data_IF_444104445794
#
_entry.id   IF_444104445794
#
_cell.length_a   1.000
_cell.length_b   1.000
_cell.length_c   1.000
_cell.angle_alpha   90.00
_cell.angle_beta   90.00
_cell.angle_gamma   90.00
#
_symmetry.space_group_name_H-M   'P 1'
#
loop_
_entity.id
_entity.type
_entity.pdbx_description
1 polymer ?
#
# COMPACT_ATOMS: atom_id res chain seq x y z
N UNK A 1 -7.60 -32.31 -10.70
CA UNK A 1 -7.53 -30.61 -11.05
C UNK A 1 -9.60 -30.14 -10.65
N UNK A 2 -9.57 -29.23 -9.76
CA UNK A 2 -10.54 -28.73 -9.16
C UNK A 2 -10.84 -27.51 -10.55
N UNK A 3 -12.00 -27.99 -10.74
CA UNK A 3 -12.46 -27.06 -11.88
C UNK A 3 -13.41 -25.68 -11.53
N UNK A 4 -13.46 -24.31 -11.90
CA UNK A 4 -13.85 -23.23 -11.42
C UNK A 4 -15.48 -23.65 -11.00
N UNK A 5 -15.78 -24.91 -11.47
CA UNK A 5 -17.54 -24.97 -11.21
C UNK A 5 -17.42 -26.30 -10.17
N UNK A 6 -16.61 -26.54 -9.60
CA UNK A 6 -16.46 -27.69 -8.85
C UNK A 6 -16.14 -27.00 -7.13
N UNK A 7 -16.38 -25.78 -7.29
CA UNK A 7 -16.42 -24.79 -6.14
C UNK A 7 -17.50 -24.07 -5.88
N UNK A 8 -18.42 -23.96 -4.84
CA UNK A 8 -19.38 -23.28 -3.97
C UNK A 8 -18.81 -21.75 -4.03
N UNK A 9 -19.97 -20.77 -4.39
CA UNK A 9 -19.90 -19.47 -4.50
C UNK A 9 -19.65 -19.37 -2.81
N UNK A 10 -20.31 -20.39 -1.77
CA UNK A 10 -19.48 -19.36 -0.73
C UNK A 10 -18.24 -20.07 -0.38
N UNK A 11 -17.60 -20.58 -0.88
CA UNK A 11 -16.52 -20.99 -0.79
C UNK A 11 -15.00 -20.35 -1.78
N UNK A 12 -15.99 -19.85 -2.63
CA UNK A 12 -15.01 -18.71 -3.52
C UNK A 12 -14.89 -17.74 -2.22
N UNK A 13 -16.23 -16.97 -1.98
CA UNK A 13 -15.78 -15.85 -1.06
C UNK A 13 -14.95 -16.02 0.59
N UNK A 14 -14.97 -17.36 0.94
CA UNK A 14 -14.33 -17.56 2.32
C UNK A 14 -12.47 -17.35 1.57
N UNK A 15 -12.55 -18.41 0.88
CA UNK A 15 -10.93 -17.94 -0.04
C UNK A 15 -10.66 -16.55 -0.26
N UNK A 16 -11.60 -15.76 -0.15
CA UNK A 16 -11.26 -14.22 -0.65
C UNK A 16 -10.82 -13.90 0.82
N UNK A 17 -11.96 -13.54 2.19
CA UNK A 17 -11.92 -13.53 2.79
C UNK A 17 -10.30 -14.17 3.69
N UNK A 18 -9.83 -15.16 3.24
CA UNK A 18 -8.91 -16.03 3.49
C UNK A 18 -7.85 -14.72 3.04
N UNK A 19 -7.62 -14.74 2.01
CA UNK A 19 -6.77 -13.62 1.21
C UNK A 19 -6.69 -12.32 1.54
N UNK A 20 -7.94 -11.72 2.01
CA UNK A 20 -7.93 -10.27 2.01
C UNK A 20 -7.35 -10.01 3.45
N UNK A 21 -7.48 -11.38 4.34
CA UNK A 21 -6.91 -11.13 6.11
C UNK A 21 -5.44 -11.55 5.99
N UNK A 22 -4.59 -12.42 4.55
CA UNK A 22 -3.25 -12.46 4.54
C UNK A 22 -2.45 -10.78 3.95
N UNK A 23 -3.10 -10.54 3.34
CA UNK A 23 -2.96 -9.04 2.18
C UNK A 23 -2.68 -7.83 4.05
N UNK A 24 -3.95 -8.27 4.43
CA UNK A 24 -3.94 -7.64 5.98
C UNK A 24 -2.89 -7.80 6.73
N UNK A 25 -2.31 -8.40 6.82
CA UNK A 25 -1.23 -9.09 7.92
C UNK A 25 -0.07 -8.29 7.61
N UNK A 26 0.20 -8.25 5.82
CA UNK A 26 1.27 -7.33 5.28
C UNK A 26 1.25 -6.39 5.67
N UNK A 27 -0.07 -5.22 5.37
CA UNK A 27 -0.19 -4.17 6.30
C UNK A 27 0.39 -3.44 6.78
N UNK A 28 -0.14 -4.43 8.74
CA UNK A 28 0.19 -4.86 9.94
C UNK A 28 1.84 -4.31 9.90
N UNK A 29 2.37 -5.75 9.36
CA UNK A 29 3.84 -5.86 9.23
C UNK A 29 4.75 -4.72 8.72
N UNK A 30 4.23 -3.93 7.66
CA UNK A 30 4.94 -3.30 6.97
C UNK A 30 4.69 -1.38 7.27
N UNK A 31 3.75 -1.01 7.88
CA UNK A 31 2.98 0.12 8.41
C UNK A 31 2.95 0.16 10.10
N UNK A 32 2.89 -0.70 10.61
CA UNK A 32 2.88 -1.03 11.56
C UNK A 32 3.48 -0.19 12.73
N UNK A 33 5.18 -0.11 12.15
CA UNK A 33 6.12 0.58 12.84
C UNK A 33 5.83 1.91 12.72
N UNK A 34 5.09 2.35 12.03
CA UNK A 34 4.84 3.98 12.14
C UNK A 34 4.07 4.58 13.34
N UNK A 35 3.36 3.78 13.94
CA UNK A 35 2.71 3.84 15.11
C UNK A 35 3.64 4.45 16.26
N UNK A 36 4.33 3.41 16.22
CA UNK A 36 5.34 3.28 17.79
C UNK A 36 6.33 4.90 17.11
N UNK A 37 6.42 6.04 15.90
CA UNK A 37 7.14 6.75 15.93
C UNK A 37 6.99 7.53 17.42
N UNK A 38 5.89 8.09 17.62
CA UNK A 38 5.13 8.59 18.96
C UNK A 38 6.32 8.19 19.90
N UNK A 39 6.09 7.15 20.72
CA UNK A 39 6.70 6.47 21.30
C UNK A 39 8.49 6.35 21.78
N UNK A 40 8.53 5.87 20.26
CA UNK A 40 10.10 5.73 20.33
C UNK A 40 10.66 7.20 20.62
N UNK A 41 9.95 8.44 19.98
CA UNK A 41 11.11 9.46 19.79
C UNK A 41 10.28 10.16 21.64
N UNK A 42 9.33 10.06 21.67
CA UNK A 42 9.14 10.38 23.41
C UNK A 42 10.03 10.03 24.59
N UNK A 43 9.88 8.31 24.64
CA UNK A 43 9.73 7.39 25.76
C UNK A 43 11.47 6.90 25.80
N UNK A 44 11.97 6.15 24.17
CA UNK A 44 12.73 5.64 23.92
C UNK A 44 13.80 6.51 23.32
N UNK A 45 14.11 7.99 23.06
CA UNK A 45 14.85 8.94 23.15
C UNK A 45 15.73 8.98 21.42
N UNK A 46 14.70 8.24 20.55
CA UNK A 46 15.06 8.08 19.33
C UNK A 46 14.64 9.85 18.90
N UNK A 47 15.97 10.09 17.51
CA UNK A 47 15.09 11.20 17.10
C UNK A 47 14.37 11.22 15.74
N UNK A 48 13.88 11.83 15.58
CA UNK A 48 12.15 11.76 14.36
C UNK A 48 12.78 10.76 13.28
N UNK A 49 13.77 11.20 12.72
CA UNK A 49 14.62 10.82 12.12
C UNK A 49 15.25 9.30 11.94
N UNK A 50 15.51 9.11 12.94
CA UNK A 50 16.05 7.66 13.35
C UNK A 50 14.98 6.96 13.64
N UNK A 51 13.57 7.22 14.58
CA UNK A 51 12.55 6.32 14.61
C UNK A 51 11.78 6.41 13.22
N UNK A 52 11.78 7.20 12.19
CA UNK A 52 11.39 7.00 10.93
C UNK A 52 12.00 6.33 9.88
N UNK A 53 13.35 6.05 9.85
CA UNK A 53 14.47 4.96 8.78
C UNK A 53 13.76 3.95 9.76
N UNK A 54 13.75 3.88 11.13
CA UNK A 54 13.25 2.47 11.70
C UNK A 54 12.14 2.03 11.16
N UNK A 55 11.03 2.78 10.85
CA UNK A 55 9.55 2.94 10.51
C UNK A 55 9.88 2.47 8.98
N UNK A 56 10.69 2.64 8.34
CA UNK A 56 11.18 2.97 6.82
C UNK A 56 11.31 1.21 6.56
N UNK A 57 12.33 0.54 7.49
CA UNK A 57 13.06 -1.05 7.12
C UNK A 57 12.28 -1.96 6.36
N UNK A 58 10.94 -2.44 6.91
CA UNK A 58 9.42 -3.05 6.38
C UNK A 58 9.20 -2.95 4.99
N UNK A 59 9.37 -1.44 4.74
CA UNK A 59 9.08 -0.98 3.36
C UNK A 59 10.17 -1.73 2.55
N UNK A 60 11.38 -1.41 2.70
CA UNK A 60 12.74 -1.65 1.95
C UNK A 60 13.01 -3.18 1.85
N UNK A 61 12.34 -3.98 3.05
CA UNK A 61 12.21 -5.41 2.77
C UNK A 61 11.03 -6.37 1.53
N UNK A 62 9.95 -5.29 1.89
CA UNK A 62 9.06 -5.51 1.17
C UNK A 62 9.12 -5.27 -0.22
N UNK A 63 9.90 -4.23 -0.63
CA UNK A 63 10.27 -3.67 -2.35
C UNK A 63 11.73 -4.59 -2.60
N UNK A 64 12.43 -5.18 -1.98
CA UNK A 64 13.30 -6.31 -2.54
C UNK A 64 12.72 -7.67 -2.65
N UNK A 65 11.72 -7.92 -2.28
CA UNK A 65 11.01 -9.69 -2.32
C UNK A 65 10.13 -9.05 -3.06
N UNK A 66 9.52 -8.23 -4.11
CA UNK A 66 8.04 -8.10 -4.28
C UNK A 66 8.48 -8.85 -5.80
N UNK A 67 9.81 -8.93 -6.30
CA UNK A 67 9.93 -9.59 -8.03
C UNK A 67 10.17 -10.91 -7.51
N UNK A 68 11.23 -11.07 -6.87
CA UNK A 68 11.34 -12.58 -6.55
C UNK A 68 10.01 -13.66 -5.99
N UNK A 69 9.00 -12.82 -5.33
CA UNK A 69 8.09 -13.34 -4.80
C UNK A 69 6.57 -13.88 -5.68
N UNK A 70 6.73 -12.76 -6.88
CA UNK A 70 6.22 -13.21 -8.23
C UNK A 70 6.45 -13.84 -9.02
N UNK A 71 7.67 -14.15 -9.20
CA UNK A 71 8.52 -15.48 -9.89
C UNK A 71 8.06 -16.69 -9.15
N UNK A 72 8.10 -17.11 -7.91
CA UNK A 72 7.76 -17.88 -7.15
C UNK A 72 6.65 -17.79 -7.07
N UNK A 73 5.28 -17.32 -7.08
CA UNK A 73 4.23 -17.09 -7.22
C UNK A 73 3.67 -18.36 -8.94
N UNK A 74 4.47 -17.40 -9.66
CA UNK A 74 3.93 -18.05 -10.85
C UNK A 74 4.49 -19.99 -11.00
N UNK A 75 5.65 -20.40 -9.99
CA UNK A 75 5.99 -21.79 -10.36
C UNK A 75 5.66 -22.14 -9.56
N UNK A 76 4.99 -22.32 -8.21
CA UNK A 76 4.59 -22.74 -7.02
C UNK A 76 3.01 -22.42 -6.72
N UNK A 77 2.30 -21.78 -7.53
CA UNK A 77 0.82 -21.60 -6.74
C UNK A 77 1.20 -20.53 -5.63
N UNK A 78 -0.65 -20.34 -5.67
CA UNK A 78 -0.76 -18.67 -4.32
C UNK A 78 -0.54 -19.81 -2.93
N UNK A 79 -0.82 -20.63 -2.64
CA UNK A 79 -1.33 -21.01 -1.31
C UNK A 79 0.31 -21.34 -0.12
N UNK A 80 1.08 -22.06 -1.68
CA UNK A 80 2.55 -22.32 -1.10
C UNK A 80 3.52 -21.20 -0.40
N UNK A 81 2.89 -20.27 -1.71
CA UNK A 81 3.61 -19.09 -1.38
C UNK A 81 3.30 -18.18 -0.48
N UNK A 82 1.92 -18.09 -0.21
CA UNK A 82 1.45 -17.57 0.50
C UNK A 82 1.90 -18.13 2.25
N UNK A 83 1.80 -19.63 2.51
CA UNK A 83 2.47 -20.12 3.48
C UNK A 83 3.73 -19.62 3.99
N UNK A 84 4.76 -19.95 2.95
CA UNK A 84 6.19 -19.45 3.26
C UNK A 84 6.32 -18.02 3.44
N UNK A 85 5.70 -16.75 2.63
CA UNK A 85 5.96 -15.51 2.88
C UNK A 85 5.56 -15.03 4.39
N UNK A 86 4.24 -15.92 5.09
CA UNK A 86 3.60 -15.13 5.92
C UNK A 86 4.88 -15.82 7.24
N UNK A 87 5.42 -16.95 7.11
CA UNK A 87 6.16 -17.73 7.31
C UNK A 87 7.38 -16.44 8.33
N UNK A 88 7.96 -16.39 7.11
CA UNK A 88 8.86 -15.08 7.12
C UNK A 88 8.51 -13.96 7.67
N UNK A 89 7.41 -13.38 7.39
CA UNK A 89 6.91 -12.18 7.84
C UNK A 89 6.58 -12.89 9.28
N UNK A 90 5.93 -13.17 9.90
CA UNK A 90 5.47 -14.25 11.07
C UNK A 90 7.17 -13.93 11.99
N UNK A 91 7.69 -14.92 11.30
CA UNK A 91 9.39 -15.23 11.86
C UNK A 91 9.91 -13.20 12.36
N UNK A 92 10.31 -12.36 11.59
CA UNK A 92 10.58 -11.01 11.26
C UNK A 92 9.84 -10.28 12.53
N UNK A 93 8.57 -10.20 12.78
CA UNK A 93 7.42 -9.80 13.43
C UNK A 93 7.85 -10.39 14.92
N UNK A 94 7.96 -11.34 15.02
CA UNK A 94 7.83 -11.94 16.21
C UNK A 94 9.44 -11.93 16.75
N UNK A 95 10.69 -11.98 15.85
CA UNK A 95 11.81 -11.99 15.73
C UNK A 95 12.05 -10.43 16.72
N UNK A 96 11.53 -9.09 15.68
CA UNK A 96 11.13 -7.82 16.45
C UNK A 96 11.07 -7.82 17.55
N UNK A 97 9.74 -7.87 18.07
CA UNK A 97 9.50 -7.99 19.53
C UNK A 97 9.84 -8.58 20.47
N UNK A 98 10.54 -9.90 20.17
CA UNK A 98 11.66 -10.46 21.38
C UNK A 98 12.91 -9.57 21.41
N UNK A 99 13.35 -9.55 20.04
CA UNK A 99 14.69 -7.89 20.32
C UNK A 99 14.37 -7.00 21.40
N UNK A 100 13.19 -6.09 20.98
CA UNK A 100 12.70 -5.19 21.46
C UNK A 100 12.65 -5.76 22.84
N UNK A 101 12.32 -6.78 23.84
CA UNK A 101 12.15 -7.16 24.98
C UNK A 101 12.85 -7.44 25.84
N UNK A 102 13.93 -7.75 24.60
CA UNK A 102 15.45 -7.47 25.24
C UNK A 102 16.42 -7.08 25.24
N UNK A 103 16.06 -5.95 24.98
CA UNK A 103 16.43 -4.51 24.95
C UNK A 103 17.25 -4.31 24.01
N UNK A 104 17.36 -5.23 23.00
CA UNK A 104 18.38 -5.38 21.68
C UNK A 104 18.70 -3.86 20.92
N UNK A 105 19.61 -3.69 20.46
CA UNK A 105 19.93 -2.73 19.64
C UNK A 105 18.95 -2.52 18.72
N UNK A 106 18.87 -1.14 18.16
CA UNK A 106 17.83 -0.80 17.08
C UNK A 106 18.34 -1.53 15.98
N UNK A 107 19.42 -1.79 15.90
CA UNK A 107 19.98 -2.27 14.52
C UNK A 107 19.67 -3.82 14.45
N UNK A 108 19.23 -4.56 15.37
CA UNK A 108 18.83 -5.92 15.53
C UNK A 108 17.19 -5.87 15.36
N UNK A 109 16.94 -5.09 15.95
CA UNK A 109 15.20 -5.00 15.59
C UNK A 109 15.13 -4.93 14.36
N UNK A 110 15.79 -3.67 13.56
CA UNK A 110 15.29 -3.45 12.34
C UNK A 110 15.86 -4.38 11.26
N UNK A 111 16.75 -4.80 11.46
CA UNK A 111 17.00 -6.71 11.07
C UNK A 111 16.24 -7.40 10.82
N UNK A 112 15.09 -7.56 12.20
CA UNK A 112 14.00 -8.94 12.01
C UNK A 112 12.84 -7.56 11.41
N UNK A 113 12.76 -6.58 11.68
CA UNK A 113 11.83 -5.59 10.76
C UNK A 113 12.02 -6.21 9.32
N UNK A 114 13.10 -5.73 8.56
CA UNK A 114 13.53 -6.21 7.36
C UNK A 114 13.34 -7.54 6.89
N UNK A 115 13.07 -8.42 7.63
CA UNK A 115 12.82 -9.75 7.58
C UNK A 115 11.67 -10.06 6.96
N UNK A 116 10.93 -9.61 8.35
CA UNK A 116 9.33 -9.28 8.15
C UNK A 116 9.00 -8.53 6.84
N UNK A 117 9.30 -7.83 6.65
CA UNK A 117 9.46 -6.90 5.34
C UNK A 117 9.42 -7.86 4.12
N UNK A 118 10.47 -8.52 3.90
CA UNK A 118 11.00 -9.07 3.01
C UNK A 118 9.98 -10.40 2.94
N UNK A 119 9.18 -11.18 3.86
CA UNK A 119 7.88 -11.81 3.72
C UNK A 119 7.00 -11.77 3.59
N UNK A 120 6.75 -9.99 3.39
CA UNK A 120 5.05 -9.41 3.37
C UNK A 120 5.17 -9.70 2.07
N UNK A 121 5.95 -9.27 0.85
CA UNK A 121 5.71 -8.81 -0.78
C UNK A 121 5.16 -10.19 -1.32
N UNK A 122 4.50 -11.16 -0.96
CA UNK A 122 3.72 -12.27 -2.04
C UNK A 122 2.35 -11.74 -1.58
N UNK A 123 1.90 -11.59 -0.79
CA UNK A 123 0.55 -11.25 -0.22
C UNK A 123 -0.57 -10.80 -1.17
N UNK A 124 -0.14 -9.33 -2.15
CA UNK A 124 -0.63 -8.64 -2.64
C UNK A 124 -0.70 -9.35 -4.14
N UNK A 125 -0.16 -10.05 -4.12
CA UNK A 125 0.27 -10.71 -5.83
C UNK A 125 -0.46 -11.90 -5.84
N UNK A 126 -0.67 -12.57 -4.86
CA UNK A 126 -1.25 -14.12 -4.58
C UNK A 126 -2.97 -13.58 -4.49
N UNK A 127 -2.76 -12.69 -3.27
CA UNK A 127 -4.69 -12.28 -3.61
C UNK A 127 -5.35 -11.87 -4.88
N UNK A 128 -4.86 -11.00 -5.52
CA UNK A 128 -4.82 -10.54 -7.08
C UNK A 128 -4.66 -11.77 -7.86
N UNK A 129 -4.44 -12.63 -8.03
CA UNK A 129 -4.65 -13.84 -8.56
C UNK A 129 -5.26 -14.78 -8.20
N UNK A 130 -5.46 -14.64 -6.80
CA UNK A 130 -6.61 -15.84 -6.57
C UNK A 130 -8.01 -15.35 -6.89
N UNK A 131 -8.14 -13.48 -6.99
CA UNK A 131 -9.49 -13.20 -7.33
C UNK A 131 -9.98 -13.70 -8.90
N UNK A 132 -8.75 -13.04 -9.68
CA UNK A 132 -8.58 -13.63 -10.90
C UNK A 132 -9.14 -15.20 -11.22
N UNK A 133 -8.35 -15.60 -11.04
CA UNK A 133 -8.69 -17.54 -10.51
C UNK A 133 -10.08 -18.09 -10.58
N UNK A 134 -10.53 -17.35 -9.54
CA UNK A 134 -11.67 -17.69 -8.57
C UNK A 134 -12.92 -17.42 -8.99
N UNK A 135 -12.79 -15.99 -9.43
CA UNK A 135 -13.85 -15.04 -9.22
C UNK A 135 -14.39 -15.30 -11.17
N UNK A 136 -15.81 -15.24 -11.55
CA UNK A 136 -16.34 -14.81 -12.64
C UNK A 136 -15.80 -13.26 -13.21
N UNK A 137 -15.97 -13.40 -14.32
CA UNK A 137 -15.80 -12.06 -15.09
C UNK A 137 -16.59 -10.80 -14.65
N UNK A 138 -17.84 -11.10 -14.49
CA UNK A 138 -18.88 -10.19 -14.03
C UNK A 138 -18.86 -9.57 -12.40
N UNK A 139 -18.23 -10.52 -11.18
CA UNK A 139 -17.68 -10.93 -9.97
C UNK A 139 -16.58 -10.15 -9.87
N UNK A 140 -15.60 -9.92 -11.03
CA UNK A 140 -14.05 -9.81 -10.61
C UNK A 140 -14.08 -8.39 -9.70
N UNK A 141 -14.71 -7.42 -10.22
CA UNK A 141 -14.54 -6.19 -9.99
C UNK A 141 -14.87 -5.69 -8.26
N UNK A 142 -15.96 -6.10 -7.98
CA UNK A 142 -16.53 -6.37 -6.40
C UNK A 142 -15.26 -7.39 -5.82
N UNK A 143 -14.99 -8.54 -6.16
CA UNK A 143 -14.26 -8.98 -5.33
C UNK A 143 -12.68 -8.33 -5.18
N UNK A 144 -12.07 -7.53 -6.63
CA UNK A 144 -10.92 -6.86 -6.27
C UNK A 144 -11.35 -5.66 -5.64
N UNK A 145 -12.64 -5.04 -5.63
CA UNK A 145 -12.93 -4.14 -4.89
C UNK A 145 -12.64 -4.65 -3.15
N UNK A 146 -13.30 -5.33 -2.62
CA UNK A 146 -13.03 -5.78 -1.42
C UNK A 146 -11.70 -6.10 -1.21
N UNK A 147 -10.63 -7.26 -1.67
CA UNK A 147 -9.30 -7.25 -1.80
C UNK A 147 -8.93 -6.02 -1.09
N UNK A 148 -8.94 -5.01 -1.95
CA UNK A 148 -8.13 -3.71 -1.93
C UNK A 148 -8.64 -2.94 -0.48
N UNK A 149 -9.60 -3.68 0.16
CA UNK A 149 -9.77 -3.27 1.76
C UNK A 149 -8.66 -3.29 2.52
N UNK A 150 -8.21 -4.57 2.27
CA UNK A 150 -7.14 -5.09 3.10
C UNK A 150 -6.18 -4.20 3.69
N UNK A 151 -5.61 -3.03 3.11
CA UNK A 151 -4.65 -2.21 3.44
C UNK A 151 -5.23 -0.85 3.85
N UNK A 152 -6.96 -0.47 4.02
CA UNK A 152 -7.16 0.15 5.11
C UNK A 152 -7.08 -0.23 6.33
N UNK A 153 -7.98 -1.70 6.41
CA UNK A 153 -8.53 -2.30 7.56
C UNK A 153 -6.97 -2.85 8.17
N UNK A 154 -5.82 -3.04 7.43
CA UNK A 154 -4.78 -3.40 8.36
C UNK A 154 -4.30 -1.78 9.27
N UNK A 155 -4.41 -1.22 8.12
CA UNK A 155 -3.56 0.79 9.21
C UNK A 155 -4.74 0.81 10.00
N UNK A 156 -5.85 0.63 10.18
CA UNK A 156 -6.68 0.88 10.91
C UNK A 156 -7.08 -0.44 12.27
N UNK A 157 -6.18 -1.33 12.32
CA UNK A 157 -6.01 -2.53 13.30
C UNK A 157 -4.65 -1.74 13.90
N UNK A 158 -3.41 -1.56 13.50
CA UNK A 158 -2.35 -0.49 13.68
C UNK A 158 -2.62 0.64 14.57
N UNK A 159 -3.64 1.30 13.74
CA UNK A 159 -3.79 2.97 14.61
C UNK A 159 -4.66 2.96 15.45
N UNK A 160 -5.70 1.49 16.01
CA UNK A 160 -6.32 1.69 17.21
C UNK A 160 -5.54 0.86 18.28
N UNK A 161 -4.64 -0.12 17.89
CA UNK A 161 -4.27 -0.99 18.77
C UNK A 161 -2.82 -0.86 19.26
N UNK A 162 -1.98 -0.20 18.22
CA UNK A 162 -0.33 -0.25 18.43
C UNK A 162 -0.06 1.19 19.27
N UNK A 163 -0.36 2.23 19.33
CA UNK A 163 -0.10 3.37 20.28
C UNK A 163 -0.88 3.31 21.45
N UNK A 164 -1.98 2.49 21.31
CA UNK A 164 -2.45 2.55 23.12
C UNK A 164 -1.84 1.47 23.28
N UNK A 165 -1.16 0.18 23.11
CA UNK A 165 -0.49 -0.84 23.80
C UNK A 165 1.38 -0.21 24.33
N UNK A 166 1.45 0.54 22.85
CA UNK A 166 2.82 0.98 23.34
C UNK A 166 2.63 1.91 24.74
N UNK A 167 1.56 2.57 24.95
CA UNK A 167 1.72 3.66 25.96
C UNK A 167 1.22 3.12 27.05
N UNK A 168 1.06 1.57 27.08
CA UNK A 168 0.28 1.33 28.25
C UNK A 168 1.48 -0.02 28.92
N UNK A 169 2.34 -0.26 27.66
CA UNK A 169 3.10 -1.44 28.21
C UNK A 169 4.03 -2.09 27.03
N UNK A 170 4.87 -0.04 26.71
CA UNK A 170 5.72 -0.11 26.16
C UNK A 170 5.92 -0.41 24.35
N UNK A 171 7.06 -0.10 23.77
CA UNK A 171 6.81 -0.53 22.27
C UNK A 171 7.35 -1.88 22.17
N UNK A 172 7.72 -2.45 22.87
CA UNK A 172 8.07 -4.08 22.70
C UNK A 172 7.06 -5.33 22.76
N UNK A 173 5.88 -4.42 23.67
CA UNK A 173 4.50 -5.10 23.61
C UNK A 173 3.64 -5.09 22.26
N UNK A 174 3.58 -3.66 21.33
CA UNK A 174 2.78 -3.22 20.38
C UNK A 174 3.74 -4.01 19.29
N UNK A 175 4.70 -4.18 19.24
CA UNK A 175 6.05 -4.80 18.18
C UNK A 175 5.50 -6.45 18.05
N UNK A 176 4.66 -7.09 19.17
CA UNK A 176 3.74 -8.44 19.15
C UNK A 176 2.56 -8.28 18.30
N UNK A 177 2.11 -7.20 18.27
CA UNK A 177 0.57 -7.16 17.52
C UNK A 177 0.69 -7.82 15.80
N UNK A 178 1.41 -7.20 15.13
CA UNK A 178 2.08 -7.61 14.02
C UNK A 178 1.53 -9.11 14.02
N UNK A 179 2.88 -9.29 14.91
CA UNK A 179 2.84 -11.04 14.76
C UNK A 179 1.49 -11.60 15.16
N UNK A 180 1.35 -11.15 15.83
CA UNK A 180 -0.26 -12.20 16.16
C UNK A 180 -1.25 -11.77 14.85
N UNK A 181 -1.14 -10.49 14.41
CA UNK A 181 -2.18 -10.79 13.45
C UNK A 181 -1.82 -11.64 12.51
N UNK A 182 -0.15 -11.74 11.53
CA UNK A 182 0.21 -12.27 11.16
C UNK A 182 -0.06 -13.73 11.51
N UNK A 183 -0.12 -14.41 12.67
CA UNK A 183 -0.25 -15.69 12.69
C UNK A 183 -1.42 -16.41 12.47
N UNK A 184 -2.58 -14.88 12.86
CA UNK A 184 -3.95 -15.23 12.46
C UNK A 184 -4.29 -15.38 10.82
N UNK A 185 -3.55 -14.49 10.31
CA UNK A 185 -3.58 -14.40 8.53
C UNK A 185 -2.91 -15.83 8.07
N UNK A 186 -1.40 -16.27 8.75
CA UNK A 186 -1.38 -17.81 8.34
C UNK A 186 -1.92 -18.79 8.63
N UNK A 187 -2.76 -18.93 9.53
CA UNK A 187 -4.08 -19.86 10.14
C UNK A 187 -5.03 -19.96 8.84
N UNK A 188 -5.70 -18.38 8.85
CA UNK A 188 -6.49 -18.02 7.35
C UNK A 188 -5.82 -19.24 6.07
N UNK A 189 -4.46 -18.93 6.07
CA UNK A 189 -4.38 -19.44 4.72
C UNK A 189 -4.39 -20.72 4.71
N UNK A 190 -3.72 -21.50 5.75
CA UNK A 190 -3.71 -23.11 5.89
C UNK A 190 -4.60 -23.57 5.86
N UNK A 191 -6.07 -22.94 6.45
CA UNK A 191 -7.28 -23.62 6.48
C UNK A 191 -8.31 -22.94 5.15
N UNK A 192 -8.24 -22.07 4.98
CA UNK A 192 -8.84 -21.44 3.58
C UNK A 192 -8.38 -21.45 2.33
N UNK A 193 -7.59 -21.32 2.07
CA UNK A 193 -6.54 -20.82 0.88
C UNK A 193 -6.87 -22.08 0.35
N UNK A 194 -7.43 -22.38 -1.24
CA UNK A 194 -6.92 -23.41 -2.31
C UNK A 194 -6.64 -22.49 -3.68
N UNK A 195 -5.75 -23.13 -3.87
CA UNK A 195 -4.90 -22.17 -5.75
C UNK A 195 -5.89 -22.43 -6.38
N UNK A 196 -6.23 -21.49 -7.54
CA UNK A 196 -7.11 -21.22 -8.35
C UNK A 196 -6.63 -22.87 -9.54
N UNK A 197 -7.09 -22.95 -10.54
CA UNK A 197 -7.18 -23.94 -11.64
C UNK A 197 -6.08 -23.17 -12.35
N UNK A 198 -5.06 -23.89 -12.27
CA UNK A 198 -4.01 -23.37 -13.48
C UNK A 198 -4.53 -23.30 -15.10
N UNK A 199 -5.00 -22.29 -16.09
CA UNK A 199 -4.91 -22.32 -17.38
C UNK A 199 -4.16 -22.59 -17.90
N UNK A 200 -3.62 -23.84 -18.49
CA UNK A 200 -2.98 -23.56 -19.38
C UNK A 200 -2.73 -22.22 -20.14
N UNK A 201 -1.75 -21.71 -20.44
CA UNK A 201 -1.49 -20.80 -21.51
C UNK A 201 -1.91 -21.69 -23.16
N UNK A 202 -3.35 -20.68 -23.26
CA UNK A 202 -3.46 -20.94 -24.52
C UNK A 202 -2.30 -21.39 -25.57
N UNK A 203 -2.94 -22.64 -25.45
CA UNK A 203 -1.77 -23.53 -27.13
C UNK A 203 -1.79 -22.50 -28.06
N UNK A 204 -0.16 -21.75 -28.40
CA UNK A 204 0.04 -20.96 -29.77
C UNK A 204 -0.71 -21.87 -30.89
N UNK A 205 -1.74 -21.07 -30.95
CA UNK A 205 -2.39 -21.70 -32.24
C UNK A 205 -1.53 -21.19 -33.47
N UNK A 206 -1.17 -21.99 -34.10
CA UNK A 206 -0.09 -21.84 -35.36
C UNK A 206 -0.30 -20.72 -36.01
N UNK A 207 0.46 -19.53 -35.77
CA UNK A 207 0.68 -18.33 -36.45
C UNK A 207 1.12 -17.53 -35.14
N UNK A 208 2.19 -17.25 -35.12
CA UNK A 208 3.01 -16.38 -34.16
C UNK A 208 2.39 -15.17 -34.06
N UNK A 209 1.95 -14.62 -33.08
CA UNK A 209 1.47 -12.97 -33.52
C UNK A 209 3.14 -12.05 -33.08
N UNK A 210 3.35 -11.17 -34.04
CA UNK A 210 4.36 -10.28 -33.85
C UNK A 210 4.79 -10.25 -32.52
N UNK A 211 6.24 -10.10 -32.03
CA UNK A 211 6.55 -9.74 -30.31
C UNK A 211 5.83 -8.78 -30.31
N UNK A 212 5.28 -8.29 -29.55
CA UNK A 212 4.37 -7.24 -29.28
C UNK A 212 5.57 -6.38 -28.54
N UNK A 213 5.95 -5.24 -29.49
CA UNK A 213 6.81 -4.32 -29.13
C UNK A 213 6.69 -3.69 -27.51
N UNK A 214 7.75 -3.47 -27.11
CA UNK A 214 7.77 -3.06 -25.78
C UNK A 214 7.00 -1.70 -25.90
N UNK A 215 5.77 -1.94 -24.43
CA UNK A 215 5.24 -0.65 -24.70
C UNK A 215 5.81 0.20 -24.00
N UNK A 216 6.82 0.89 -23.34
CA UNK A 216 7.72 1.42 -22.83
C UNK A 216 8.52 2.21 -24.04
N UNK A 217 8.74 1.53 -25.21
CA UNK A 217 9.41 2.34 -26.59
C UNK A 217 8.42 2.85 -26.97
N UNK A 218 6.96 3.12 -27.11
CA UNK A 218 6.65 3.63 -28.02
C UNK A 218 6.20 4.89 -27.79
N UNK A 219 6.51 5.44 -26.80
CA UNK A 219 5.64 7.26 -26.29
C UNK A 219 6.13 7.30 -24.47
N UNK A 220 6.07 8.41 -24.24
CA UNK A 220 6.66 8.96 -22.41
C UNK A 220 5.08 8.49 -21.57
N UNK A 221 4.21 7.96 -22.38
CA UNK A 221 2.84 7.55 -21.12
C UNK A 221 3.20 7.26 -19.93
N UNK A 222 3.85 5.81 -20.26
CA UNK A 222 4.02 5.34 -19.16
C UNK A 222 4.92 5.41 -18.09
N UNK A 223 6.03 6.15 -18.57
CA UNK A 223 6.86 6.55 -18.27
C UNK A 223 6.06 8.16 -17.03
N UNK A 224 5.24 8.84 -17.73
CA UNK A 224 5.02 10.10 -17.08
C UNK A 224 3.83 9.40 -16.10
N UNK A 225 2.96 8.40 -16.09
CA UNK A 225 1.85 7.90 -15.14
C UNK A 225 2.63 7.50 -13.67
N UNK A 226 3.82 6.90 -13.91
CA UNK A 226 4.78 6.23 -13.05
C UNK A 226 5.51 7.15 -12.26
N UNK A 227 6.10 8.37 -12.63
CA UNK A 227 6.69 9.60 -12.41
C UNK A 227 5.59 10.27 -11.65
N UNK A 228 4.44 10.62 -11.58
CA UNK A 228 2.94 11.27 -11.78
C UNK A 228 2.45 10.15 -10.18
N UNK A 229 2.58 9.13 -10.16
CA UNK A 229 2.01 8.26 -9.18
C UNK A 229 3.08 8.38 -7.93
N UNK A 230 4.89 8.56 -8.29
CA UNK A 230 5.81 8.51 -7.43
C UNK A 230 5.55 9.95 -6.75
N UNK A 231 5.39 10.76 -7.37
CA UNK A 231 5.32 11.91 -6.76
C UNK A 231 4.39 12.02 -5.54
N UNK A 232 2.68 11.68 -5.96
CA UNK A 232 1.12 11.76 -5.48
C UNK A 232 1.61 10.66 -4.43
N UNK A 233 2.93 9.53 -3.95
CA UNK A 233 3.04 8.78 -3.12
C UNK A 233 3.68 9.52 -1.71
N UNK A 234 4.26 10.77 -2.11
CA UNK A 234 5.28 11.45 -1.15
C UNK A 234 4.30 12.29 0.07
N UNK A 235 3.05 13.22 -0.63
CA UNK A 235 1.67 13.22 0.84
C UNK A 235 1.18 12.27 1.66
N UNK A 236 0.90 11.18 0.39
CA UNK A 236 0.29 10.09 1.13
C UNK A 236 1.11 9.21 2.18
N UNK A 237 3.05 9.37 2.00
CA UNK A 237 3.68 8.96 2.67
C UNK A 237 3.70 9.38 4.33
N UNK A 238 3.68 10.88 3.99
CA UNK A 238 3.74 12.22 4.88
C UNK A 238 2.76 11.75 5.85
N UNK A 239 1.45 11.68 5.24
CA UNK A 239 0.07 11.78 5.95
C UNK A 239 0.24 10.36 6.91
N UNK A 240 0.12 8.97 6.63
CA UNK A 240 0.38 7.84 6.69
C UNK A 240 1.60 7.45 7.90
N UNK A 241 2.54 7.66 7.95
CA UNK A 241 3.55 7.95 8.62
C UNK A 241 3.65 8.91 9.89
N UNK A 242 3.44 10.03 9.92
CA UNK A 242 3.59 11.44 10.78
C UNK A 242 2.43 11.33 11.32
N UNK A 243 1.44 11.26 10.45
CA UNK A 243 0.04 11.57 11.63
C UNK A 243 -0.15 11.33 12.92
N UNK A 244 0.11 9.92 12.90
CA UNK A 244 0.10 9.52 14.88
C UNK A 244 0.76 10.36 15.39
N UNK A 245 2.16 10.49 15.07
CA UNK A 245 2.96 12.00 15.64
C UNK A 245 2.70 12.97 16.05
N UNK A 246 2.02 13.46 14.73
CA UNK A 246 1.87 14.90 15.16
C UNK A 246 0.56 15.13 15.90
N UNK A 247 -1.25 14.32 15.67
CA UNK A 247 -1.90 13.92 16.43
C UNK A 247 -1.13 14.08 18.18
N UNK A 248 -0.73 12.58 18.54
CA UNK A 248 -0.14 12.34 19.86
C UNK A 248 0.81 13.50 20.68
N UNK A 249 1.96 14.09 19.47
CA UNK A 249 3.26 14.38 20.28
C UNK A 249 3.04 16.25 20.22
N UNK A 250 2.76 16.53 19.05
CA UNK A 250 2.33 17.81 18.73
C UNK A 250 0.96 18.45 19.12
N UNK A 251 0.04 17.73 19.45
CA UNK A 251 -1.35 18.08 19.87
C UNK A 251 -2.07 17.39 20.47
N UNK A 252 -1.13 16.89 21.18
CA UNK A 252 -1.70 16.06 22.63
C UNK A 252 -2.91 15.49 22.85
N UNK A 253 -2.97 14.95 21.49
CA UNK A 253 -4.25 13.59 21.69
C UNK A 253 -4.12 12.48 22.02
N UNK A 254 -5.09 11.97 22.51
CA UNK A 254 -4.44 10.71 23.61
C UNK A 254 -4.73 9.36 21.63
N UNK A 255 -3.66 8.52 22.66
CA UNK A 255 -3.29 7.36 21.21
C UNK A 255 -4.78 6.49 20.49
N UNK A 256 -5.89 6.97 21.71
CA UNK A 256 -6.89 5.88 20.92
C UNK A 256 -7.53 6.86 20.13
N UNK A 257 -7.82 8.69 20.55
CA UNK A 257 -8.32 9.25 19.67
C UNK A 257 -7.62 9.71 18.47
N UNK A 258 -6.39 9.35 18.15
CA UNK A 258 -5.88 9.63 17.33
C UNK A 258 -5.82 8.57 16.42
N UNK A 259 -5.85 7.89 16.92
CA UNK A 259 -5.72 5.92 16.34
C UNK A 259 -7.16 5.27 15.90
N UNK A 260 -8.18 5.91 16.32
CA UNK A 260 -9.72 6.56 15.99
C UNK A 260 -9.91 7.24 15.26
N UNK A 261 -9.60 8.65 14.39
CA UNK A 261 -9.55 8.96 13.65
C UNK A 261 -8.61 8.99 12.35
N UNK A 262 -7.50 8.35 13.01
CA UNK A 262 -7.08 7.87 11.78
C UNK A 262 -7.47 6.64 10.64
N UNK A 263 -8.41 6.12 11.68
CA UNK A 263 -9.09 4.63 10.91
C UNK A 263 -10.48 5.13 10.88
N UNK A 264 -11.30 6.07 10.92
CA UNK A 264 -12.23 6.42 10.20
C UNK A 264 -11.79 7.05 9.09
N UNK A 265 -10.87 7.76 9.06
CA UNK A 265 -10.73 8.53 7.77
C UNK A 265 -9.77 7.51 6.58
N UNK A 266 -9.28 6.25 7.10
CA UNK A 266 -8.83 4.96 6.32
C UNK A 266 -10.11 4.83 5.85
N UNK A 267 -11.21 4.60 6.38
CA UNK A 267 -12.51 4.30 5.96
C UNK A 267 -13.05 4.78 4.64
N UNK A 268 -13.00 5.73 5.07
CA UNK A 268 -13.46 7.24 4.49
C UNK A 268 -12.59 6.79 2.70
N UNK A 269 -11.59 6.61 2.92
CA UNK A 269 -10.55 6.94 1.72
C UNK A 269 -10.68 5.71 1.14
N UNK A 270 -10.78 4.37 1.35
CA UNK A 270 -11.57 3.37 0.93
C UNK A 270 -12.49 3.60 -0.27
N UNK A 271 -13.69 3.89 0.76
CA UNK A 271 -14.94 4.68 0.00
C UNK A 271 -14.46 5.76 -1.04
N UNK A 272 -13.52 6.36 -0.95
CA UNK A 272 -13.31 7.54 -1.80
C UNK A 272 -12.57 7.08 -3.12
N UNK A 273 -11.76 5.81 -3.16
CA UNK A 273 -11.46 5.17 -4.36
C UNK A 273 -12.21 4.78 -4.70
N UNK A 274 -13.53 4.28 -4.70
CA UNK A 274 -14.45 3.64 -5.25
C UNK A 274 -15.08 4.98 -5.96
N UNK A 275 -15.58 6.18 -5.13
CA UNK A 275 -16.21 7.34 -6.08
C UNK A 275 -15.20 7.66 -7.25
N UNK A 276 -13.93 7.83 -6.99
CA UNK A 276 -13.05 8.20 -7.87
C UNK A 276 -13.00 7.20 -9.12
N UNK A 277 -13.04 5.92 -8.95
CA UNK A 277 -13.40 4.68 -9.92
C UNK A 277 -14.66 4.79 -11.08
N UNK A 278 -15.92 5.09 -10.70
CA UNK A 278 -16.93 5.58 -10.69
C UNK A 278 -17.14 7.54 -11.48
N UNK A 279 -16.49 8.19 -10.76
CA UNK A 279 -16.33 9.55 -11.64
C UNK A 279 -15.27 9.12 -12.87
N UNK A 280 -13.99 8.18 -12.66
CA UNK A 280 -13.48 8.22 -14.33
C UNK A 280 -14.23 7.70 -14.88
N UNK A 281 -15.06 6.55 -14.37
CA UNK A 281 -15.74 5.79 -16.10
C UNK A 281 -17.09 6.73 -16.55
N UNK A 282 -17.20 7.49 -15.50
CA UNK A 282 -18.37 8.75 -15.95
C UNK A 282 -18.05 9.84 -16.71
N UNK A 283 -16.38 10.09 -16.26
CA UNK A 283 -15.86 11.11 -17.64
C UNK A 283 -14.88 10.50 -18.90
N UNK A 284 -15.50 9.12 -18.96
CA UNK A 284 -13.99 7.91 -19.75
C UNK A 284 -12.93 8.13 -19.86
N UNK A 285 -12.62 8.90 -18.61
CA UNK A 285 -10.96 9.25 -18.71
C UNK A 285 -10.52 8.61 -17.24
N UNK A 286 -9.00 8.50 -17.48
CA UNK A 286 -8.40 7.82 -15.92
C UNK A 286 -7.85 8.78 -15.80
N UNK A 287 -6.80 9.58 -16.93
CA UNK A 287 -6.31 11.00 -16.43
C UNK A 287 -6.80 12.16 -16.21
N UNK A 288 -7.99 12.64 -16.70
CA UNK A 288 -8.87 13.91 -16.16
C UNK A 288 -9.11 13.76 -14.47
N UNK A 289 -9.36 12.82 -13.92
CA UNK A 289 -9.44 12.74 -12.54
C UNK A 289 -8.54 12.65 -11.79
N UNK A 290 -7.77 11.75 -12.34
CA UNK A 290 -6.38 11.90 -11.66
C UNK A 290 -5.71 13.76 -11.70
N UNK A 291 -5.64 14.38 -12.33
CA UNK A 291 -5.03 15.84 -12.40
C UNK A 291 -5.62 16.64 -11.60
N UNK A 292 -7.23 16.66 -11.49
CA UNK A 292 -8.39 16.90 -10.61
C UNK A 292 -7.25 16.62 -9.02
N UNK A 293 -7.25 15.49 -8.68
CA UNK A 293 -7.05 14.51 -7.41
C UNK A 293 -5.43 15.41 -7.09
N UNK A 294 -4.84 16.20 -8.49
CA UNK A 294 -3.23 16.29 -8.05
C UNK A 294 -3.67 17.81 -7.77
N UNK A 295 -4.30 18.29 -8.48
CA UNK A 295 -4.62 19.63 -7.96
C UNK A 295 -5.50 20.00 -6.57
N UNK A 296 -6.07 19.19 -6.61
CA UNK A 296 -6.89 19.38 -4.73
C UNK A 296 -6.20 18.72 -3.66
N UNK A 297 -4.96 17.56 -3.78
CA UNK A 297 -3.78 17.63 -3.58
C UNK A 297 -2.74 18.55 -2.81
N UNK A 298 -2.53 19.42 -3.78
CA UNK A 298 -1.43 20.68 -3.40
C UNK A 298 -2.50 21.22 -2.14
N UNK A 299 -3.71 21.98 -3.18
CA UNK A 299 -4.82 22.81 -1.82
C UNK A 299 -5.06 21.86 -0.75
N UNK A 300 -5.49 20.77 -0.31
CA UNK A 300 -5.29 19.86 0.93
C UNK A 300 -4.00 20.19 1.82
N UNK A 301 -3.61 20.05 1.20
CA UNK A 301 -1.94 19.68 1.46
C UNK A 301 -1.41 21.15 2.06
N UNK A 302 -1.93 22.00 1.39
CA UNK A 302 -1.32 23.73 1.58
C UNK A 302 -2.48 24.24 2.76
N UNK A 303 -3.55 24.17 2.68
CA UNK A 303 -4.59 24.45 3.82
C UNK A 303 -4.30 23.55 4.80
N UNK A 304 -4.23 22.42 5.18
CA UNK A 304 -3.38 22.06 6.45
C UNK A 304 -2.11 22.24 6.67
N UNK A 305 -1.23 22.52 6.37
CA UNK A 305 -0.05 23.06 6.58
C UNK A 305 -0.27 24.39 7.05
N UNK A 306 -1.50 25.41 6.70
CA UNK A 306 -1.82 26.62 7.31
C UNK A 306 -2.79 27.05 8.56
N UNK A 307 -3.34 25.95 8.21
CA UNK A 307 -4.09 25.55 9.50
C UNK A 307 -3.43 25.01 10.70
N UNK A 308 -2.10 24.17 10.25
CA UNK A 308 -1.39 23.81 11.79
C UNK A 308 -0.49 24.62 11.92
N UNK A 309 -0.09 25.61 11.08
CA UNK A 309 0.80 26.90 11.39
C UNK A 309 0.21 27.91 12.35
N UNK A 310 -1.09 27.99 12.20
CA UNK A 310 -1.79 28.90 13.01
C UNK A 310 -2.71 28.44 14.52
N UNK A 311 -2.24 26.76 14.67
CA UNK A 311 -2.56 25.78 15.37
C UNK A 311 -3.93 25.91 15.83
N UNK A 312 -4.77 26.15 14.59
CA UNK A 312 -6.31 26.11 13.75
C UNK A 312 -6.90 25.17 14.23
N UNK A 313 -8.51 24.47 15.18
CA UNK A 313 -8.90 23.25 15.33
C UNK A 313 -9.57 22.84 14.30
N UNK A 314 -9.22 23.22 12.97
CA UNK A 314 -9.60 22.48 11.99
C UNK A 314 -8.52 21.59 11.44
N UNK A 315 -7.36 21.70 11.76
CA UNK A 315 -5.94 20.84 11.58
C UNK A 315 -6.67 19.69 10.87
N UNK A 316 -7.09 18.85 12.46
CA UNK A 316 -7.18 17.34 12.36
C UNK A 316 -8.48 17.28 11.03
N UNK A 317 -9.46 18.39 10.81
CA UNK A 317 -10.40 17.96 9.44
C UNK A 317 -9.27 17.79 8.29
N UNK A 318 -8.96 19.20 8.16
CA UNK A 318 -8.32 19.10 7.48
C UNK A 318 -7.27 17.93 6.60
N UNK A 319 -6.54 17.57 7.49
CA UNK A 319 -5.42 16.40 8.06
C UNK A 319 -6.64 14.92 6.97
N UNK A 320 -7.60 14.94 7.35
CA UNK A 320 -8.67 13.63 7.20
C UNK A 320 -8.71 13.88 5.82
N UNK A 321 -9.06 15.16 5.30
CA UNK A 321 -9.59 15.70 4.05
C UNK A 321 -8.48 15.22 2.84
N UNK A 322 -7.44 15.63 3.47
CA UNK A 322 -5.41 15.56 2.64
C UNK A 322 -5.82 14.05 2.88
N UNK A 323 -5.71 13.00 3.32
CA UNK A 323 -5.53 11.74 3.79
C UNK A 323 -6.49 10.89 2.47
N UNK A 324 -7.68 11.52 2.50
CA UNK A 324 -8.68 10.91 1.80
C UNK A 324 -8.11 11.71 0.33
N UNK A 325 -7.61 12.36 -0.21
CA UNK A 325 -7.71 12.62 -1.38
C UNK A 325 -6.31 12.34 -2.32
N UNK A 326 -5.30 12.19 -0.93
CA UNK A 326 -4.16 11.25 -1.16
C UNK A 326 -3.72 9.85 -1.97
N UNK A 327 -5.23 9.35 -1.43
CA UNK A 327 -5.42 7.75 -1.60
C UNK A 327 -6.37 7.45 -3.21
N UNK A 328 -7.12 9.02 -3.52
CA UNK A 328 -7.73 8.34 -4.43
C UNK A 328 -6.88 8.36 -5.97
N UNK A 329 -6.36 8.36 -5.79
CA UNK A 329 -5.71 8.18 -6.83
C UNK A 329 -4.69 6.86 -7.67
N UNK A 330 -4.99 5.82 -7.03
CA UNK A 330 -3.97 5.15 -6.64
C UNK A 330 -5.06 3.91 -7.56
N UNK A 331 -5.79 3.61 -7.31
CA UNK A 331 -7.09 3.11 -8.37
C UNK A 331 -7.09 3.48 -9.88
N UNK A 332 -6.64 4.28 -10.32
CA UNK A 332 -6.93 4.87 -11.19
C UNK A 332 -5.83 4.81 -12.07
N UNK A 333 -4.52 4.89 -11.79
CA UNK A 333 -3.31 5.28 -12.34
C UNK A 333 -2.73 3.41 -12.33
N UNK A 334 -3.18 2.73 -11.68
CA UNK A 334 -3.42 1.03 -12.02
C UNK A 334 -4.20 0.75 -13.18
N UNK A 335 -5.53 1.37 -12.94
CA UNK A 335 -5.87 0.32 -14.02
C UNK A 335 -5.62 1.33 -15.45
N UNK A 336 -5.25 2.40 -15.58
CA UNK A 336 -4.40 3.27 -16.33
C UNK A 336 -3.34 2.60 -17.19
N UNK A 337 -2.26 2.15 -16.41
CA UNK A 337 -1.41 1.10 -17.01
C UNK A 337 -1.93 0.10 -17.03
N UNK A 338 -2.71 -1.12 -16.49
CA UNK A 338 -3.04 -1.99 -16.81
C UNK A 338 -3.77 -1.57 -18.68
N UNK A 339 -4.96 -1.09 -18.48
CA UNK A 339 -5.56 -0.74 -20.06
C UNK A 339 -4.51 -0.61 -21.17
N UNK A 340 -3.11 0.32 -20.59
CA UNK A 340 -2.56 0.71 -21.67
C UNK A 340 -1.55 -0.50 -22.08
N UNK A 341 -1.14 -1.07 -21.26
CA UNK A 341 -0.16 -2.07 -22.02
C UNK A 341 -0.49 -3.30 -22.31
N UNK A 342 -1.99 -3.49 -21.62
CA UNK A 342 -3.04 -4.73 -22.30
C UNK A 342 -2.52 -6.09 -21.14
N UNK A 343 -2.92 -7.19 -21.14
CA UNK A 343 -3.20 -8.60 -20.54
C UNK A 343 -1.63 -9.23 -20.45
N UNK A 344 -0.60 -8.98 -21.79
CA UNK A 344 0.39 -9.82 -21.67
C UNK A 344 1.24 -9.23 -20.85
N UNK A 345 1.63 -7.59 -20.40
CA UNK A 345 2.42 -6.93 -20.10
C UNK A 345 1.58 -6.09 -19.11
N UNK A 346 0.57 -6.72 -18.29
CA UNK A 346 -0.28 -5.60 -17.16
C UNK A 346 0.34 -6.24 -15.56
N UNK A 347 1.36 -7.25 -15.71
CA UNK A 347 1.94 -7.89 -14.30
C UNK A 347 3.16 -6.91 -14.52
N UNK A 348 4.10 -6.82 -15.56
CA UNK A 348 5.10 -6.00 -15.58
C UNK A 348 5.04 -4.74 -15.51
N UNK A 349 4.14 -4.18 -15.84
CA UNK A 349 3.83 -2.76 -15.81
C UNK A 349 3.10 -2.47 -14.23
N UNK A 350 2.30 -3.46 -13.56
CA UNK A 350 2.09 -2.93 -12.21
C UNK A 350 3.29 -3.17 -11.40
N UNK A 351 4.24 -4.19 -11.74
CA UNK A 351 5.19 -4.56 -10.91
C UNK A 351 6.09 -3.35 -10.89
N UNK A 352 6.21 -2.54 -11.77
CA UNK A 352 7.18 -1.46 -12.46
C UNK A 352 6.54 -0.07 -11.01
N UNK A 353 5.37 0.04 -11.18
CA UNK A 353 4.21 1.13 -10.76
C UNK A 353 4.64 0.82 -9.22
N UNK A 354 3.95 -0.55 -8.17
CA UNK A 354 4.66 -0.96 -6.90
C UNK A 354 5.94 -0.71 -6.38
N UNK A 355 6.74 -0.80 -7.37
CA UNK A 355 8.39 -0.72 -6.88
C UNK A 355 8.69 0.87 -6.96
N UNK A 356 8.49 1.52 -7.86
CA UNK A 356 8.38 2.94 -7.84
C UNK A 356 8.32 3.71 -6.31
N UNK A 357 6.51 2.75 -6.26
CA UNK A 357 5.93 3.85 -4.98
C UNK A 357 6.44 2.96 -3.74
N UNK A 358 7.19 2.15 -3.55
CA UNK A 358 7.39 1.57 -2.53
C UNK A 358 9.25 2.31 -2.39
N UNK A 359 9.78 2.71 -3.27
CA UNK A 359 11.13 3.17 -3.28
C UNK A 359 11.30 4.35 -2.79
N UNK A 360 9.95 5.15 -3.15
CA UNK A 360 9.55 6.67 -2.94
C UNK A 360 9.64 6.66 -1.24
N UNK A 361 8.21 5.41 -0.85
CA UNK A 361 8.13 5.96 0.66
C UNK A 361 8.67 5.69 1.24
N UNK A 362 9.50 4.63 1.19
CA UNK A 362 10.87 4.07 1.91
C UNK A 362 12.17 5.39 2.20
N UNK A 363 12.29 6.27 0.67
CA UNK A 363 13.09 7.32 0.65
C UNK A 363 12.58 8.18 1.60
N UNK A 364 11.63 9.03 1.10
CA UNK A 364 10.92 9.77 1.60
C UNK A 364 10.48 9.75 3.46
N UNK A 365 10.35 8.78 3.89
CA UNK A 365 9.87 8.44 5.25
C UNK A 365 10.88 9.05 5.62
N UNK A 366 12.33 8.30 6.14
CA UNK A 366 13.67 9.32 7.31
C UNK A 366 13.26 10.70 6.41
N UNK A 367 13.62 11.12 5.23
CA UNK A 367 13.73 12.84 5.06
C UNK A 367 12.30 13.67 5.54
N UNK A 368 11.61 13.08 5.42
CA UNK A 368 10.59 13.61 5.95
C UNK A 368 10.69 13.67 7.37
N UNK A 369 11.57 12.80 7.99
CA UNK A 369 11.39 12.81 9.83
C UNK A 369 12.48 13.52 9.93
N UNK A 370 13.75 13.74 9.23
CA UNK A 370 14.52 14.90 9.12
C UNK A 370 14.10 16.15 8.91
N UNK A 371 13.35 16.00 7.80
CA UNK A 371 12.70 17.96 7.79
C UNK A 371 11.73 18.60 8.94
N UNK A 372 10.80 17.39 9.25
CA UNK A 372 10.00 17.80 10.69
C UNK A 372 10.80 18.00 11.60
N UNK A 373 12.14 17.55 12.30
CA UNK A 373 12.78 17.85 13.25
C UNK A 373 13.75 18.76 12.88
N UNK A 374 13.42 19.48 11.94
CA UNK A 374 14.53 20.87 11.39
C UNK A 374 13.32 21.95 11.28
N UNK A 375 12.19 21.92 10.97
CA UNK A 375 11.24 22.84 10.76
C UNK A 375 9.72 22.70 10.98
N UNK A 376 9.85 21.61 11.74
CA UNK A 376 8.12 21.27 12.31
C UNK A 376 7.34 20.70 11.02
N UNK A 377 6.18 20.79 11.63
CA UNK A 377 4.86 19.82 10.77
C UNK A 377 4.84 20.88 9.82
N UNK A 378 4.20 21.95 10.35
CA UNK A 378 3.51 23.29 9.22
C UNK A 378 4.63 23.07 7.45
N UNK A 379 5.83 23.37 7.65
CA UNK A 379 6.11 23.48 6.74
C UNK A 379 6.57 22.03 6.68
N UNK A 380 7.18 20.99 6.80
CA UNK A 380 6.84 20.02 6.47
C UNK A 380 5.32 19.54 5.13
N UNK A 381 4.71 19.71 5.51
CA UNK A 381 3.16 19.81 4.98
C UNK A 381 3.26 20.39 3.83
N UNK A 382 3.35 21.81 3.98
CA UNK A 382 3.61 22.48 2.93
C UNK A 382 4.66 21.97 1.93
N UNK A 383 6.24 21.78 2.37
CA UNK A 383 6.77 20.98 1.63
C UNK A 383 6.51 19.79 0.41
N UNK A 384 5.56 18.79 1.73
CA UNK A 384 4.88 17.54 0.56
C UNK A 384 4.02 18.19 -0.57
N UNK A 385 3.37 19.21 -0.89
CA UNK A 385 2.62 19.86 -1.69
C UNK A 385 3.42 19.85 -2.69
N UNK A 386 4.52 20.61 -2.81
CA UNK A 386 5.04 20.71 -3.64
C UNK A 386 5.24 19.27 -5.10
N UNK A 387 5.02 18.24 -4.50
CA UNK A 387 5.38 17.27 -5.05
C UNK A 387 3.94 17.07 -5.91
N UNK A 388 2.27 16.83 -5.53
CA UNK A 388 1.24 17.01 -6.15
C UNK A 388 1.61 18.97 -7.16
N UNK A 389 1.92 19.47 -6.96
CA UNK A 389 2.31 20.70 -7.61
C UNK A 389 2.96 20.56 -8.66
N UNK A 390 4.24 19.92 -8.77
CA UNK A 390 4.92 18.94 -10.26
C UNK A 390 4.33 18.28 -11.28
N UNK A 391 3.17 16.87 -9.83
CA UNK A 391 2.89 16.23 -10.52
C UNK A 391 1.56 16.32 -11.40
N UNK A 392 0.80 17.89 -11.54
CA UNK A 392 -0.27 18.03 -11.84
C UNK A 392 0.27 18.47 -13.61
N UNK A 393 1.40 19.00 -13.57
CA UNK A 393 1.84 19.50 -15.25
C UNK A 393 2.03 17.80 -16.03
N UNK A 394 2.70 16.89 -15.27
CA UNK A 394 3.06 15.34 -15.74
C UNK A 394 2.17 14.44 -15.52
N UNK A 395 0.83 14.59 -15.71
CA UNK A 395 -0.56 14.15 -15.88
C UNK A 395 -0.47 13.99 -17.53
N UNK A 396 -0.47 12.88 -17.73
CA UNK A 396 -0.89 12.51 -19.69
C UNK A 396 -2.07 13.36 -20.05
N UNK A 397 -2.00 13.11 -21.37
CA UNK A 397 -3.60 13.34 -22.16
C UNK A 397 -3.89 11.48 -21.98
N UNK A 398 -5.15 11.01 -21.63
CA UNK A 398 -5.73 9.80 -21.90
C UNK A 398 -5.38 9.02 -23.31
N UNK A 399 -4.83 8.36 -23.80
CA UNK A 399 -4.91 7.70 -24.61
C UNK A 399 -5.29 6.15 -24.52
N UNK A 400 -5.91 5.84 -25.00
CA UNK A 400 -6.26 4.45 -25.51
C UNK A 400 -5.31 3.80 -26.86
N UNK A 401 -4.93 2.83 -27.11
CA UNK A 401 -4.00 2.44 -28.10
C UNK A 401 -5.33 1.99 -28.79
N UNK A 402 -5.64 2.56 -29.87
CA UNK A 402 -6.85 1.96 -30.90
C UNK A 402 -6.58 1.20 -31.23
N UNK A 403 -7.57 0.18 -31.60
CA UNK A 403 -7.48 -1.18 -31.98
C UNK A 403 -6.65 -1.69 -33.08
N UNK A 404 -6.38 -0.99 -34.51
CA UNK A 404 -5.78 -0.79 -35.18
C UNK A 404 -4.70 -0.52 -35.49
N UNK A 405 -3.97 0.11 -34.34
CA UNK A 405 -2.35 -0.51 -34.35
C UNK A 405 -2.22 -1.45 -33.72
N UNK A 406 -2.99 -2.29 -33.39
CA UNK A 406 -2.76 -3.72 -32.91
C UNK A 406 -2.90 -4.60 -34.02
N UNK A 407 -3.08 -4.30 -35.77
CA UNK A 407 -3.69 -4.87 -36.72
C UNK A 407 -2.39 -4.66 -37.51
N UNK A 408 -1.24 -3.90 -37.70
CA UNK A 408 -0.13 -3.28 -38.37
C UNK A 408 0.98 -3.43 -37.93
N UNK A 409 1.20 -4.21 -36.63
CA UNK A 409 2.71 -4.15 -36.27
C UNK A 409 2.82 -6.06 -35.56
#
# INVERSE_FOLDING_TARGET
>A
MTDVDDITTARRWIILGCSLLAALTTTCVVSGVAYLIPTLHTDAGLTLTQASALAAIPTVGLMAATIPWGILLDRYGERRILLLSLSISLAGATGAAVAASADASYAVVGAALFVGGLGSGAANGASGRIVVGWFPAHQRGTAMGIRQMAQPLGIGVCALTMPVVAASSGPAAALAIPAVVTAAGLVAVVVGITDPPRRPAPASTVGNPPPRTNPYRDNSFLARIHIVSMLLVIPQSMLWTFVPTWLIVAHGWSPAGAGTLITVTQIIGALGRIVAGRWSDAWMSRMRPVRVIAVAGVAAMSALAIADWFDSPLAPALMAVASVISVADNGLAFTAIAEYVGPEWSGRGLAVQNTGQYLVSAATTPLLGALIATVGFPIAFAATALAPLVATPLVPRDRMREPDELVDA
#
